data_IF_263789498928
#
_entry.id   IF_263789498928
#
_cell.length_a   1.000
_cell.length_b   1.000
_cell.length_c   1.000
_cell.angle_alpha   90.00
_cell.angle_beta   90.00
_cell.angle_gamma   90.00
#
_symmetry.space_group_name_H-M   'P 1'
#
loop_
_entity.id
_entity.type
_entity.pdbx_description
1 polymer ?
#
# COMPACT_ATOMS: atom_id res chain seq x y z
N UNK A 1 7.04 29.15 12.33
CA UNK A 1 5.53 28.64 11.88
C UNK A 1 5.30 27.90 10.67
N UNK A 2 5.20 26.58 11.15
CA UNK A 2 4.92 25.65 10.12
C UNK A 2 3.82 25.89 9.41
N UNK A 3 3.47 26.28 7.97
CA UNK A 3 2.00 26.54 7.60
C UNK A 3 1.47 24.84 7.06
N UNK A 4 0.38 25.02 8.53
CA UNK A 4 -0.35 23.82 7.56
C UNK A 4 -1.33 23.87 6.90
N UNK A 5 -0.99 22.58 5.91
CA UNK A 5 -2.33 22.63 4.79
C UNK A 5 -3.45 22.33 5.49
N UNK A 6 -4.60 23.15 5.03
CA UNK A 6 -6.05 22.84 5.81
C UNK A 6 -6.42 21.89 4.10
N UNK A 7 -6.39 20.44 3.99
CA UNK A 7 -7.56 19.85 3.16
C UNK A 7 -8.70 20.24 2.86
N UNK A 8 -9.69 20.84 3.58
CA UNK A 8 -10.82 21.03 3.60
C UNK A 8 -10.77 22.66 3.11
N UNK A 9 -10.27 23.50 3.13
CA UNK A 9 -10.16 25.36 2.53
C UNK A 9 -10.34 25.16 1.79
N UNK A 10 -10.82 26.42 1.39
CA UNK A 10 -11.08 26.69 -0.20
C UNK A 10 -10.27 26.90 -1.29
N UNK A 11 -9.09 27.41 -0.55
CA UNK A 11 -7.62 27.77 -1.25
C UNK A 11 -7.36 26.32 -1.90
N UNK A 12 -7.24 25.21 -1.28
CA UNK A 12 -7.17 23.91 -1.10
C UNK A 12 -8.10 22.92 -2.41
N UNK A 13 -8.65 23.63 -2.24
CA UNK A 13 -9.76 22.54 -3.61
C UNK A 13 -9.78 22.98 -4.60
N UNK A 14 -9.53 25.00 -4.16
CA UNK A 14 -9.13 25.48 -5.99
C UNK A 14 -7.80 24.75 -6.34
N UNK A 15 -7.04 24.62 -5.81
CA UNK A 15 -5.85 24.05 -5.83
C UNK A 15 -5.89 22.88 -6.59
N UNK A 16 -6.47 22.07 -6.17
CA UNK A 16 -6.78 20.50 -6.65
C UNK A 16 -7.49 20.69 -7.77
N UNK A 17 -9.17 21.30 -7.85
CA UNK A 17 -9.35 21.43 -8.77
C UNK A 17 -8.35 22.13 -10.34
N UNK A 18 -7.90 23.03 -9.97
CA UNK A 18 -6.56 23.25 -11.37
C UNK A 18 -5.88 22.05 -11.18
N UNK A 19 -5.40 20.81 -11.14
CA UNK A 19 -4.73 19.42 -11.42
C UNK A 19 -5.38 18.98 -12.17
N UNK A 20 -7.40 18.83 -11.80
CA UNK A 20 -7.72 17.76 -12.26
C UNK A 20 -7.51 17.60 -13.70
N UNK A 21 -7.06 16.71 -14.48
CA UNK A 21 -6.70 15.76 -15.88
C UNK A 21 -5.29 16.30 -16.25
N UNK A 22 -4.60 17.12 -15.26
CA UNK A 22 -2.77 17.37 -15.24
C UNK A 22 -2.04 16.93 -14.78
N UNK A 23 -2.96 15.96 -13.01
CA UNK A 23 -1.29 15.34 -12.33
C UNK A 23 -2.36 15.04 -11.53
N UNK A 24 -1.73 14.30 -10.62
CA UNK A 24 -2.56 13.49 -9.21
C UNK A 24 -1.88 14.77 -8.07
N UNK A 25 -2.54 14.46 -7.19
CA UNK A 25 -1.78 14.87 -5.29
C UNK A 25 -1.15 13.94 -4.72
N UNK A 26 -0.66 13.25 -4.27
CA UNK A 26 0.70 12.31 -3.23
C UNK A 26 0.75 12.91 -2.05
N UNK A 27 -0.15 12.50 -1.48
CA UNK A 27 0.01 12.63 0.25
C UNK A 27 0.60 11.57 0.75
N UNK A 28 1.66 11.60 1.26
CA UNK A 28 2.59 11.13 1.66
C UNK A 28 1.69 10.57 3.64
N UNK A 29 1.64 9.48 4.00
CA UNK A 29 1.24 9.40 4.89
C UNK A 29 1.80 9.23 5.95
N UNK A 30 2.49 9.52 7.42
CA UNK A 30 3.44 9.81 8.75
C UNK A 30 3.65 8.14 9.54
N UNK A 31 2.12 7.84 9.36
CA UNK A 31 2.07 6.97 10.23
C UNK A 31 1.77 5.52 9.42
N UNK A 32 2.25 4.51 9.91
CA UNK A 32 2.11 2.95 9.23
C UNK A 32 1.41 2.18 10.02
N UNK A 33 -0.17 2.26 10.20
CA UNK A 33 -1.02 1.54 11.22
C UNK A 33 -1.87 0.97 10.52
N UNK A 34 -2.15 -0.35 10.23
CA UNK A 34 -3.59 -0.70 9.55
C UNK A 34 -4.53 -0.04 9.76
N UNK A 35 -5.41 0.46 8.52
CA UNK A 35 -6.39 1.39 8.87
C UNK A 35 -6.53 2.88 8.26
N UNK A 36 -4.96 2.95 8.82
CA UNK A 36 -4.61 4.66 8.30
C UNK A 36 -4.83 5.16 6.80
N UNK A 37 -4.63 4.30 5.90
CA UNK A 37 -5.14 4.62 4.33
C UNK A 37 -6.50 4.87 4.38
N UNK A 38 -7.23 3.80 5.08
CA UNK A 38 -8.78 3.88 5.13
C UNK A 38 -9.17 5.40 5.33
N UNK A 39 -8.29 5.42 7.05
CA UNK A 39 -9.16 6.12 7.42
C UNK A 39 -8.82 8.05 6.98
N UNK A 40 -7.69 8.69 5.93
CA UNK A 40 -7.59 9.24 5.06
C UNK A 40 -8.45 9.05 3.68
N UNK A 41 -8.40 7.89 3.07
CA UNK A 41 -9.23 8.25 1.77
C UNK A 41 -10.82 8.62 2.19
N UNK A 42 -11.60 8.18 3.34
CA UNK A 42 -12.97 8.20 4.26
C UNK A 42 -12.49 9.95 4.06
N UNK A 43 -12.08 10.31 4.40
CA UNK A 43 -11.92 12.01 4.95
C UNK A 43 -11.95 12.64 3.71
N UNK A 44 -11.01 12.31 3.17
CA UNK A 44 -10.54 12.44 1.81
C UNK A 44 -12.18 12.46 0.51
N UNK A 45 -12.67 11.48 1.01
CA UNK A 45 -13.75 11.48 -0.13
C UNK A 45 -14.44 11.96 0.08
N UNK A 46 -14.36 12.19 1.55
CA UNK A 46 -15.90 13.13 1.80
C UNK A 46 -15.98 14.77 1.75
N UNK A 47 -14.31 15.15 1.50
CA UNK A 47 -13.59 16.16 1.16
C UNK A 47 -13.65 16.35 -0.97
N UNK A 48 -14.06 15.44 -1.23
CA UNK A 48 -13.99 16.10 -2.42
C UNK A 48 -14.59 14.60 -3.19
N UNK A 49 -15.03 13.97 -3.35
CA UNK A 49 -15.88 12.75 -3.73
C UNK A 49 -15.37 12.08 -3.57
N UNK A 50 -15.94 10.90 -4.36
CA UNK A 50 -15.17 9.18 -5.24
C UNK A 50 -15.77 9.53 -6.45
N UNK A 51 -15.32 8.24 -6.96
CA UNK A 51 -15.82 7.79 -8.37
C UNK A 51 -16.01 6.23 -8.31
N UNK A 52 -16.90 5.76 -8.86
CA UNK A 52 -16.65 4.19 -8.74
C UNK A 52 -16.24 3.54 -9.76
N UNK A 53 -15.48 2.41 -9.44
CA UNK A 53 -14.41 1.94 -10.70
C UNK A 53 -15.38 0.95 -11.27
N UNK A 54 -15.05 0.35 -12.47
CA UNK A 54 -15.89 -0.71 -13.24
C UNK A 54 -16.41 -2.36 -12.30
N UNK A 55 -15.55 -1.90 -11.17
CA UNK A 55 -15.28 -3.08 -10.48
C UNK A 55 -15.99 -2.87 -8.99
N UNK A 56 -16.40 -2.08 -9.05
CA UNK A 56 -17.93 -1.56 -7.84
C UNK A 56 -17.03 -0.44 -6.32
N UNK A 57 -15.52 -0.60 -6.61
CA UNK A 57 -14.70 -0.13 -5.57
C UNK A 57 -14.93 1.69 -5.44
N UNK A 58 -14.81 2.14 -4.69
CA UNK A 58 -14.36 3.82 -4.79
C UNK A 58 -12.75 4.24 -4.78
N UNK A 59 -12.77 5.22 -5.98
CA UNK A 59 -11.63 6.01 -5.93
C UNK A 59 -11.19 7.24 -6.01
N UNK A 60 -10.43 7.97 -5.24
CA UNK A 60 -10.48 9.51 -5.58
C UNK A 60 -9.53 9.39 -6.71
N UNK A 61 -10.63 10.53 -7.44
CA UNK A 61 -9.74 10.91 -8.77
C UNK A 61 -8.65 11.23 -8.78
N UNK A 62 -8.16 12.61 -8.03
CA UNK A 62 -7.10 13.51 -7.87
C UNK A 62 -6.21 12.67 -6.72
N UNK A 63 -6.24 12.16 -6.20
CA UNK A 63 -5.38 12.10 -4.75
C UNK A 63 -4.73 10.38 -4.58
N UNK A 64 -3.66 10.27 -3.89
CA UNK A 64 -3.49 8.82 -4.47
C UNK A 64 -2.48 9.24 -2.46
N UNK A 65 -2.16 7.98 -1.78
CA UNK A 65 -2.10 7.87 -0.71
C UNK A 65 -0.70 7.04 -0.75
N UNK A 66 0.58 7.84 -0.27
CA UNK A 66 1.79 7.46 -0.31
C UNK A 66 1.77 6.64 1.29
N UNK A 67 1.88 5.66 1.33
CA UNK A 67 2.59 4.85 2.35
C UNK A 67 3.68 4.22 2.26
N UNK A 68 4.97 4.82 2.84
CA UNK A 68 6.03 5.02 3.19
C UNK A 68 7.08 4.44 4.54
N UNK A 69 7.59 2.68 4.92
CA UNK A 69 8.03 2.99 6.00
C UNK A 69 7.63 1.65 6.32
N UNK A 70 6.33 0.89 6.10
CA UNK A 70 7.27 -0.81 7.19
C UNK A 70 7.50 -1.84 6.07
N UNK A 71 8.21 -2.35 6.94
CA UNK A 71 9.11 -3.52 6.83
C UNK A 71 8.48 -5.51 6.94
N UNK A 72 7.16 -4.81 7.64
CA UNK A 72 6.53 -6.37 7.27
C UNK A 72 5.09 -6.70 6.53
N UNK A 73 5.27 -7.48 5.54
CA UNK A 73 4.17 -8.05 4.66
C UNK A 73 3.10 -7.99 5.18
N UNK A 74 3.05 -8.62 6.51
CA UNK A 74 1.58 -8.61 6.77
C UNK A 74 0.41 -7.36 7.23
N UNK A 75 1.35 -6.40 7.71
CA UNK A 75 1.01 -5.02 7.57
C UNK A 75 0.54 -4.57 6.39
N UNK A 76 1.19 -4.64 4.90
CA UNK A 76 0.39 -4.59 3.74
C UNK A 76 -0.93 -5.39 3.86
N UNK A 77 -1.08 -7.07 4.10
CA UNK A 77 -2.16 -7.60 4.01
C UNK A 77 -3.43 -7.10 4.89
N UNK A 78 -2.99 -6.77 6.04
CA UNK A 78 -3.97 -6.33 6.78
C UNK A 78 -4.55 -4.64 6.10
N UNK A 79 -3.78 -4.50 5.69
CA UNK A 79 -4.29 -2.80 4.95
C UNK A 79 -5.06 -3.04 3.76
N UNK A 80 -4.32 -3.84 2.97
CA UNK A 80 -5.56 -4.70 1.21
C UNK A 80 -6.62 -5.10 1.95
N UNK A 81 -6.61 -5.85 3.24
CA UNK A 81 -8.27 -6.70 3.77
C UNK A 81 -8.98 -5.42 4.27
N UNK A 82 -8.68 -4.88 5.13
CA UNK A 82 -9.24 -3.44 5.17
C UNK A 82 -9.76 -2.49 3.93
N UNK A 83 -9.02 -2.25 3.01
CA UNK A 83 -9.51 -1.27 1.94
C UNK A 83 -10.25 -2.29 1.27
N UNK A 84 -10.16 -3.31 1.23
CA UNK A 84 -11.23 -4.31 0.22
C UNK A 84 -12.51 -4.18 1.13
N UNK A 85 -12.04 -4.43 2.34
CA UNK A 85 -13.90 -4.66 3.59
C UNK A 85 -14.65 -3.33 3.12
N UNK A 86 -13.81 -2.22 3.33
CA UNK A 86 -14.39 -0.60 2.78
C UNK A 86 -14.61 -0.07 1.15
N UNK A 87 -14.90 -1.48 0.34
CA UNK A 87 -14.95 -0.96 -0.75
C UNK A 87 -14.26 -0.13 -1.31
N UNK A 88 -12.70 0.09 -1.05
CA UNK A 88 -11.66 1.03 -1.69
C UNK A 88 -10.83 0.62 -2.41
N UNK A 89 -10.72 1.43 -3.75
CA UNK A 89 -9.53 0.58 -4.92
C UNK A 89 -8.66 1.28 -4.30
N UNK A 90 -7.78 -0.57 -4.70
CA UNK A 90 -6.26 -0.77 -4.08
C UNK A 90 -5.79 0.72 -5.41
N UNK A 91 -5.62 1.03 -6.05
CA UNK A 91 -5.33 2.43 -7.29
C UNK A 91 -5.31 3.18 -6.26
N UNK A 92 -6.06 3.70 -4.83
CA UNK A 92 -5.92 4.89 -4.35
C UNK A 92 -3.98 4.62 -3.37
N UNK A 93 -3.97 3.80 -3.29
CA UNK A 93 -2.93 3.59 -2.46
C UNK A 93 -1.52 2.97 -2.90
N UNK A 94 -0.16 3.52 -2.94
CA UNK A 94 0.91 3.05 -3.01
C UNK A 94 1.55 3.01 -2.11
N UNK A 95 2.17 1.95 -1.98
CA UNK A 95 3.17 1.35 -0.88
C UNK A 95 4.73 1.54 -1.34
N UNK A 96 5.26 2.20 -0.11
CA UNK A 96 7.07 2.25 -0.43
C UNK A 96 7.10 1.68 1.00
N UNK A 97 8.06 0.60 -0.11
CA UNK A 97 9.09 -0.05 1.11
C UNK A 97 10.54 0.47 1.05
N UNK A 98 10.63 0.75 2.31
CA UNK A 98 12.58 0.99 2.47
C UNK A 98 13.30 -0.56 1.93
N UNK A 99 12.74 -1.26 1.96
CA UNK A 99 13.67 -2.81 2.35
C UNK A 99 14.75 -2.59 0.80
N UNK A 100 16.11 -2.31 1.09
CA UNK A 100 16.85 -2.85 0.36
C UNK A 100 16.98 -4.29 0.55
N UNK A 101 17.46 -5.10 -0.21
CA UNK A 101 17.31 -6.93 -0.48
C UNK A 101 17.77 -7.90 0.62
N UNK A 102 18.23 -6.90 1.85
CA UNK A 102 18.28 -7.77 2.83
C UNK A 102 17.79 -8.67 4.16
N UNK A 103 16.65 -8.55 3.51
CA UNK A 103 15.25 -9.70 4.31
C UNK A 103 14.80 -11.26 3.84
N UNK A 104 16.11 -11.32 2.73
CA UNK A 104 15.63 -12.86 1.86
C UNK A 104 17.16 -13.53 2.18
N UNK A 105 17.16 -14.05 3.73
CA UNK A 105 17.85 -14.55 4.30
C UNK A 105 17.56 -16.37 3.78
N UNK A 106 18.41 -17.08 3.79
CA UNK A 106 18.69 -18.41 3.37
C UNK A 106 17.69 -19.39 4.18
N UNK A 107 17.21 -19.03 5.21
CA UNK A 107 15.63 -19.58 6.08
C UNK A 107 14.64 -19.17 5.73
N UNK A 108 14.48 -18.19 4.90
CA UNK A 108 13.03 -17.55 4.39
C UNK A 108 13.03 -18.07 2.87
N UNK A 109 13.74 -18.57 2.13
CA UNK A 109 13.64 -19.17 0.98
C UNK A 109 13.57 -20.47 1.54
N UNK A 110 13.73 -21.37 2.14
CA UNK A 110 14.28 -22.91 2.72
C UNK A 110 14.81 -23.33 1.52
N UNK A 111 15.87 -22.48 1.37
CA UNK A 111 16.95 -23.10 0.19
C UNK A 111 18.02 -24.16 1.42
N UNK A 112 17.94 -25.00 0.65
CA UNK A 112 18.86 -26.24 1.05
C UNK A 112 18.96 -27.56 -0.05
N UNK A 113 20.37 -27.89 -0.08
CA UNK A 113 21.21 -28.43 -0.88
C UNK A 113 21.23 -29.75 -0.59
N UNK A 114 20.76 -30.51 -0.61
CA UNK A 114 21.09 -31.53 0.55
C UNK A 114 21.74 -33.18 -0.68
N UNK A 115 22.34 -33.59 -0.67
CA UNK A 115 22.82 -34.92 -1.34
C UNK A 115 21.90 -35.71 -1.08
N UNK A 116 20.84 -36.67 -2.02
CA UNK A 116 20.30 -37.55 -1.71
C UNK A 116 21.14 -38.68 -1.58
N UNK A 117 21.15 -39.05 -0.87
CA UNK A 117 22.20 -40.86 -1.04
C UNK A 117 21.12 -41.64 -0.68
N UNK A 118 20.68 -42.34 -1.53
CA UNK A 118 19.93 -43.72 -1.34
C UNK A 118 20.41 -44.71 -1.79
N UNK A 119 21.01 -45.89 0.02
CA UNK A 119 21.36 -46.22 -0.17
C UNK A 119 21.20 -47.71 -1.40
N UNK A 120 22.07 -47.79 -2.12
CA UNK A 120 21.75 -49.01 -3.17
C UNK A 120 22.09 -50.17 -1.86
N UNK A 121 21.67 -50.86 -1.35
CA UNK A 121 21.65 -52.15 -1.39
C UNK A 121 22.39 -53.11 -2.07
N UNK A 122 23.75 -53.27 -1.85
CA UNK A 122 24.66 -54.02 -2.13
C UNK A 122 24.47 -55.38 -1.36
N UNK A 123 23.29 -56.32 -2.09
CA UNK A 123 24.33 -57.77 -1.93
C UNK A 123 25.16 -57.82 -2.40
N UNK A 124 26.27 -58.24 -1.60
CA UNK A 124 27.41 -59.01 -2.53
C UNK A 124 28.25 -59.59 -1.12
N UNK A 125 28.24 -60.05 -0.36
CA UNK A 125 29.13 -61.46 -0.97
C UNK A 125 28.49 -62.77 0.41
#
# INVERSE_FOLDING_TARGET
>A
AGGGVVFGSQDFKDFVDRRKGNGLIVVQLESFSAGSAVEALNELGRLYGSETTPTGHKLLPNFRLLQSGSSDIKVFEQELATLQKQEWAVENVIFGTDYAPHVLGQDTLKSSFTRALDEASGSGR
#
